data_IF_976316286135
#
_entry.id   IF_976316286135
#
_cell.length_a   1.000
_cell.length_b   1.000
_cell.length_c   1.000
_cell.angle_alpha   90.00
_cell.angle_beta   90.00
_cell.angle_gamma   90.00
#
_symmetry.space_group_name_H-M   'P 1'
#
loop_
_entity.id
_entity.type
_entity.pdbx_description
1 polymer ?
#
# COMPACT_ATOMS: atom_id res chain seq x y z
N UNK A 1 -19.73 -2.71 -25.77
CA UNK A 1 -21.30 -2.77 -26.06
C UNK A 1 -21.95 -3.91 -27.72
N UNK A 2 -21.31 -4.42 -27.70
CA UNK A 2 -21.62 -5.99 -28.71
C UNK A 2 -22.66 -6.51 -27.69
N UNK A 3 -22.48 -7.00 -26.49
CA UNK A 3 -23.44 -7.87 -25.59
C UNK A 3 -24.45 -7.53 -25.93
N UNK A 4 -24.85 -6.11 -25.20
CA UNK A 4 -26.37 -5.84 -25.08
C UNK A 4 -27.11 -5.56 -26.45
N UNK A 5 -26.13 -5.04 -27.16
CA UNK A 5 -26.94 -4.93 -28.59
C UNK A 5 -27.52 -6.63 -29.30
N UNK A 6 -26.62 -7.48 -29.14
CA UNK A 6 -27.04 -8.73 -29.59
C UNK A 6 -28.05 -9.56 -28.67
N UNK A 7 -28.06 -8.94 -27.33
CA UNK A 7 -29.23 -9.14 -26.39
C UNK A 7 -30.50 -8.90 -26.82
N UNK A 8 -30.46 -7.19 -27.06
CA UNK A 8 -31.71 -6.46 -27.53
C UNK A 8 -32.17 -6.86 -28.72
N UNK A 9 -31.54 -6.98 -29.99
CA UNK A 9 -31.92 -7.62 -31.07
C UNK A 9 -32.43 -8.56 -31.10
N UNK A 10 -32.12 -9.89 -30.29
CA UNK A 10 -32.88 -11.09 -30.27
C UNK A 10 -34.04 -11.17 -29.32
N UNK A 11 -34.66 -10.47 -28.71
CA UNK A 11 -36.29 -10.15 -28.03
C UNK A 11 -36.46 -10.95 -27.41
N UNK A 12 -35.56 -12.12 -26.65
CA UNK A 12 -35.50 -12.78 -25.38
C UNK A 12 -34.38 -12.98 -25.14
N UNK A 13 -34.00 -12.64 -23.97
CA UNK A 13 -32.79 -12.78 -23.06
C UNK A 13 -32.84 -13.76 -22.21
N UNK A 14 -32.23 -15.01 -22.45
CA UNK A 14 -32.37 -16.00 -22.27
C UNK A 14 -30.95 -16.13 -21.72
N UNK A 15 -31.31 -16.90 -20.41
CA UNK A 15 -29.82 -17.14 -19.30
C UNK A 15 -27.94 -17.44 -20.19
N UNK A 16 -28.08 -18.53 -20.80
CA UNK A 16 -27.67 -18.67 -21.68
C UNK A 16 -26.75 -17.38 -22.47
N UNK A 17 -27.36 -16.86 -23.31
CA UNK A 17 -27.12 -15.40 -23.87
C UNK A 17 -26.17 -14.51 -22.87
N UNK A 18 -26.38 -14.76 -21.96
CA UNK A 18 -25.81 -13.20 -20.73
C UNK A 18 -24.92 -13.60 -19.81
N UNK A 19 -24.49 -15.05 -19.71
CA UNK A 19 -23.74 -16.23 -19.11
C UNK A 19 -22.01 -15.66 -19.78
N UNK A 20 -21.77 -15.37 -20.84
CA UNK A 20 -20.46 -15.40 -21.68
C UNK A 20 -19.71 -13.76 -21.47
N UNK A 21 -20.76 -12.59 -21.67
CA UNK A 21 -20.50 -11.48 -21.23
C UNK A 21 -20.08 -11.56 -19.78
N UNK A 22 -21.02 -11.76 -18.89
CA UNK A 22 -20.44 -11.42 -17.64
C UNK A 22 -19.34 -12.36 -17.14
N UNK A 23 -19.58 -13.56 -17.27
CA UNK A 23 -17.82 -13.96 -17.01
C UNK A 23 -16.61 -12.93 -17.20
N UNK A 24 -16.35 -12.35 -18.85
CA UNK A 24 -15.58 -11.39 -19.05
C UNK A 24 -15.16 -10.70 -18.10
N UNK A 25 -16.31 -9.60 -17.97
CA UNK A 25 -16.25 -8.54 -16.84
C UNK A 25 -15.75 -8.95 -15.62
N UNK A 26 -16.45 -10.40 -15.09
CA UNK A 26 -15.77 -10.81 -13.79
C UNK A 26 -14.54 -10.93 -13.71
N UNK A 27 -14.40 -11.40 -14.63
CA UNK A 27 -12.39 -11.76 -14.81
C UNK A 27 -11.86 -10.45 -14.56
N UNK A 28 -12.24 -9.31 -15.48
CA UNK A 28 -11.69 -8.13 -15.34
C UNK A 28 -11.36 -7.72 -13.78
N UNK A 29 -12.39 -7.98 -13.38
CA UNK A 29 -12.71 -7.42 -11.89
C UNK A 29 -12.15 -8.25 -11.02
N UNK A 30 -12.16 -9.55 -11.13
CA UNK A 30 -10.50 -10.14 -10.45
C UNK A 30 -9.33 -10.00 -10.87
N UNK A 31 -9.04 -9.70 -11.91
CA UNK A 31 -7.59 -8.93 -12.38
C UNK A 31 -7.08 -7.81 -11.42
N UNK A 32 -8.29 -6.83 -11.44
CA UNK A 32 -8.33 -5.41 -10.77
C UNK A 32 -7.62 -5.52 -9.62
N UNK A 33 -8.46 -6.37 -8.78
CA UNK A 33 -8.58 -6.81 -6.88
C UNK A 33 -6.94 -7.46 -7.13
N UNK A 34 -6.48 -8.71 -7.71
CA UNK A 34 -5.78 -9.26 -7.57
C UNK A 34 -4.05 -8.13 -8.03
N UNK A 35 -4.14 -7.27 -8.71
CA UNK A 35 -3.25 -6.36 -8.42
C UNK A 35 -2.84 -5.34 -7.65
N UNK A 36 -4.56 -4.67 -7.38
CA UNK A 36 -4.59 -3.83 -6.03
C UNK A 36 -4.30 -3.98 -4.77
N UNK A 37 -4.23 -5.29 -4.79
CA UNK A 37 -3.89 -5.56 -3.08
C UNK A 37 -2.31 -5.12 -2.65
N UNK A 38 -1.43 -6.06 -3.81
CA UNK A 38 -0.54 -5.99 -3.58
C UNK A 38 0.54 -4.89 -3.81
N UNK A 39 -0.49 -4.27 -4.40
CA UNK A 39 0.41 -2.80 -5.11
C UNK A 39 0.06 -1.55 -3.74
N UNK A 40 -0.89 -1.79 -2.98
CA UNK A 40 -1.53 -0.90 -1.75
C UNK A 40 0.04 -1.55 -0.18
N UNK A 41 -0.15 -2.44 -0.15
CA UNK A 41 0.49 -3.58 0.58
C UNK A 41 1.81 -2.58 0.30
N UNK A 42 2.40 -2.97 -1.16
CA UNK A 42 3.58 -2.23 -0.86
C UNK A 42 4.33 -0.77 -0.70
N UNK A 43 3.00 0.05 -1.00
CA UNK A 43 2.94 1.37 -0.94
C UNK A 43 3.27 1.54 0.93
N UNK A 44 1.87 0.65 1.51
CA UNK A 44 2.00 0.70 3.28
C UNK A 44 3.43 0.23 3.48
N UNK A 45 3.98 -0.41 2.74
CA UNK A 45 5.14 -0.98 3.55
C UNK A 45 6.30 0.05 3.19
N UNK A 46 6.79 0.96 2.22
CA UNK A 46 7.31 1.84 1.70
C UNK A 46 7.06 2.70 2.63
N UNK A 47 6.22 3.34 2.38
CA UNK A 47 5.45 4.84 3.49
C UNK A 47 5.83 3.96 4.98
N UNK A 48 5.89 3.08 5.55
CA UNK A 48 6.39 2.87 6.96
C UNK A 48 8.12 3.17 6.58
N UNK A 49 8.52 2.07 6.08
CA UNK A 49 10.35 2.23 6.18
C UNK A 49 10.61 3.78 5.94
N UNK A 50 10.01 4.42 5.56
CA UNK A 50 10.65 5.62 5.45
C UNK A 50 10.52 6.72 6.47
N UNK A 51 9.05 6.24 7.20
CA UNK A 51 9.04 6.61 8.35
C UNK A 51 10.23 6.34 9.73
N UNK A 52 10.58 5.32 9.66
CA UNK A 52 11.79 5.10 10.67
C UNK A 52 13.16 5.55 9.99
N UNK A 53 13.38 5.57 8.61
CA UNK A 53 14.07 6.44 8.37
C UNK A 53 14.74 7.76 8.66
N UNK A 54 13.20 8.14 8.67
CA UNK A 54 13.21 9.12 9.02
C UNK A 54 13.17 9.46 10.95
N UNK A 55 12.53 8.62 11.50
CA UNK A 55 13.16 8.87 12.85
C UNK A 55 14.27 8.78 13.33
N UNK A 56 15.71 7.88 12.57
CA UNK A 56 16.21 7.06 12.83
C UNK A 56 17.20 8.99 12.66
N UNK A 57 16.89 9.72 11.52
CA UNK A 57 17.81 10.88 11.41
C UNK A 57 17.40 11.88 11.92
N UNK A 58 16.47 11.92 12.75
CA UNK A 58 15.58 12.95 13.69
C UNK A 58 16.30 12.52 15.44
N UNK A 59 16.67 11.39 15.27
CA UNK A 59 17.19 10.56 16.71
C UNK A 59 18.38 11.33 16.64
N UNK A 60 19.37 11.41 15.31
CA UNK A 60 20.59 11.30 15.45
C UNK A 60 21.03 13.36 15.14
N UNK A 61 20.00 13.90 13.92
CA UNK A 61 20.28 15.51 14.60
C UNK A 61 20.00 16.04 15.91
N UNK A 62 19.27 15.36 17.01
CA UNK A 62 19.06 15.41 18.28
C UNK A 62 20.33 15.26 19.03
N UNK A 63 20.99 13.95 18.56
CA UNK A 63 22.09 13.54 19.50
C UNK A 63 23.35 14.57 19.11
N UNK A 64 23.65 14.85 17.73
CA UNK A 64 24.13 16.26 17.16
C UNK A 64 24.06 17.66 18.03
N UNK A 65 22.48 17.70 17.88
CA UNK A 65 22.55 19.35 18.55
C UNK A 65 22.62 19.31 20.04
N UNK A 66 22.63 18.16 20.38
CA UNK A 66 22.77 18.13 22.13
C UNK A 66 24.33 18.36 22.20
N UNK A 67 24.95 17.54 21.19
CA UNK A 67 26.50 17.09 21.59
C UNK A 67 27.03 18.78 21.05
N UNK A 68 26.86 19.53 20.18
CA UNK A 68 27.12 20.91 19.74
C UNK A 68 26.94 21.96 21.01
N UNK A 69 25.44 21.79 21.59
CA UNK A 69 25.11 22.50 22.97
C UNK A 69 25.63 22.47 24.19
N UNK A 70 25.81 20.98 24.73
CA UNK A 70 26.26 20.70 26.18
C UNK A 70 27.82 20.09 25.74
N UNK A 71 28.68 19.76 24.75
CA UNK A 71 30.13 20.06 24.78
C UNK A 71 30.27 17.84 24.84
N UNK A 72 29.64 17.68 25.47
CA UNK A 72 29.53 16.02 25.96
C UNK A 72 28.73 15.09 25.09
N UNK A 73 29.22 13.54 24.47
CA UNK A 73 28.53 12.58 23.97
C UNK A 73 27.37 12.56 24.65
N UNK A 74 26.29 12.53 24.11
CA UNK A 74 25.31 12.37 25.04
C UNK A 74 25.61 10.41 24.72
N UNK A 75 26.46 9.63 25.85
CA UNK A 75 26.56 8.47 25.87
C UNK A 75 27.15 7.84 26.86
N UNK A 76 26.38 7.67 27.85
CA UNK A 76 27.03 6.85 29.14
C UNK A 76 26.53 7.43 30.74
N UNK A 77 25.16 7.70 30.87
CA UNK A 77 24.30 7.48 31.84
C UNK A 77 23.41 6.02 32.19
N UNK A 78 24.35 5.20 32.46
CA UNK A 78 24.21 3.84 32.94
C UNK A 78 25.72 3.01 33.36
N UNK A 79 26.20 3.34 34.79
CA UNK A 79 26.39 3.00 35.49
C UNK A 79 26.75 3.89 36.99
N UNK A 80 26.18 3.98 38.23
CA UNK A 80 27.05 4.16 39.10
C UNK A 80 25.33 4.20 40.31
N UNK A 81 25.09 3.00 40.73
CA UNK A 81 26.13 2.49 41.70
C UNK A 81 24.84 2.56 43.63
N UNK A 82 24.54 1.94 43.67
CA UNK A 82 23.76 1.12 45.46
C UNK A 82 23.40 0.24 45.16
#
# INVERSE_FOLDING_TARGET
YHALMSIGMAGQATIDKVAGPIGEALIMTALGLAVAIPAVLGYNALVRANKHVIAKLNRFAHDLHAYFVTGARVGGASRQGN
#
